data_IF_787660864582
#
_entry.id   IF_787660864582
#
_cell.length_a   1.000
_cell.length_b   1.000
_cell.length_c   1.000
_cell.angle_alpha   90.00
_cell.angle_beta   90.00
_cell.angle_gamma   90.00
#
_symmetry.space_group_name_H-M   'P 1'
#
loop_
_entity.id
_entity.type
_entity.pdbx_description
1 polymer ?
#
# COMPACT_ATOMS: atom_id res chain seq x y z
N UNK A 1 7.53 32.41 16.26
CA UNK A 1 5.89 32.66 16.26
C UNK A 1 6.07 32.06 14.67
N UNK A 2 5.78 31.18 14.35
CA UNK A 2 4.99 31.04 13.06
C UNK A 2 3.99 30.03 13.10
N UNK A 3 2.80 30.64 12.14
CA UNK A 3 1.66 29.94 12.52
C UNK A 3 1.13 28.85 12.53
N UNK A 4 0.62 28.01 12.62
CA UNK A 4 -0.21 26.49 12.60
C UNK A 4 -1.01 26.97 10.90
N UNK A 5 -0.58 25.79 10.34
CA UNK A 5 -1.80 25.29 9.65
C UNK A 5 -1.53 24.31 8.57
N UNK A 6 -1.00 22.70 8.97
CA UNK A 6 -1.28 21.78 8.48
C UNK A 6 -2.02 20.83 9.27
N UNK A 7 -3.46 20.15 8.80
CA UNK A 7 -4.00 19.28 9.07
C UNK A 7 -3.44 18.10 9.27
N UNK A 8 -2.67 17.82 10.09
CA UNK A 8 -1.64 16.26 10.80
C UNK A 8 -2.57 15.88 10.76
N UNK A 9 -3.45 15.42 10.91
CA UNK A 9 -4.32 13.72 11.51
C UNK A 9 -4.22 13.08 10.89
N UNK A 10 -2.93 12.26 10.88
CA UNK A 10 -2.92 10.79 10.71
C UNK A 10 -1.28 10.06 9.94
N UNK A 11 -0.52 10.36 9.63
CA UNK A 11 0.28 10.22 8.40
C UNK A 11 1.24 9.89 9.72
N UNK A 12 1.39 8.30 9.74
CA UNK A 12 2.48 6.80 9.84
C UNK A 12 2.63 6.39 9.10
N UNK A 13 3.38 6.41 8.35
CA UNK A 13 4.31 5.93 7.40
C UNK A 13 5.18 5.61 8.14
N UNK A 14 5.44 3.77 8.00
CA UNK A 14 5.93 3.02 8.66
C UNK A 14 7.14 2.29 7.89
N UNK A 15 7.29 3.01 6.66
CA UNK A 15 8.71 2.59 5.99
C UNK A 15 9.39 3.94 6.05
N UNK A 16 10.59 3.94 5.48
CA UNK A 16 11.35 5.41 5.18
C UNK A 16 11.10 5.57 3.55
N UNK A 17 10.08 7.36 3.46
CA UNK A 17 10.54 7.70 2.18
C UNK A 17 10.01 6.56 1.15
N UNK A 18 9.17 5.73 1.04
CA UNK A 18 8.16 5.77 -0.08
C UNK A 18 7.51 6.84 -0.58
N UNK A 19 8.40 7.30 -2.01
CA UNK A 19 7.06 8.37 -2.51
C UNK A 19 6.18 8.61 -3.42
N UNK A 20 5.86 7.06 -3.73
CA UNK A 20 4.97 6.28 -4.18
C UNK A 20 5.04 4.94 -4.70
N UNK A 21 4.00 4.03 -4.36
CA UNK A 21 3.73 2.26 -4.41
C UNK A 21 4.59 2.18 -5.93
N UNK A 22 4.69 2.94 -6.91
CA UNK A 22 5.46 2.68 -7.83
C UNK A 22 6.98 2.04 -7.98
N UNK A 23 7.65 2.86 -6.82
CA UNK A 23 8.92 2.50 -6.56
C UNK A 23 9.06 1.54 -5.76
N UNK A 24 8.48 1.00 -4.68
CA UNK A 24 8.43 -0.01 -4.14
C UNK A 24 8.02 -1.21 -5.43
N UNK A 25 7.01 -1.43 -5.76
CA UNK A 25 6.67 -2.26 -7.13
C UNK A 25 7.66 -2.15 -7.98
N UNK A 26 9.08 -1.18 -8.41
CA UNK A 26 9.91 -1.48 -9.20
C UNK A 26 10.98 -2.54 -8.34
N UNK A 27 11.37 -1.70 -6.95
CA UNK A 27 12.29 -2.23 -6.41
C UNK A 27 12.00 -4.06 -5.97
N UNK A 28 10.46 -4.18 -6.17
CA UNK A 28 10.72 -5.94 -5.72
C UNK A 28 9.95 -6.42 -7.06
N UNK A 29 9.87 -6.05 -8.01
CA UNK A 29 9.22 -6.84 -8.94
C UNK A 29 10.00 -8.27 -9.69
N UNK A 30 11.26 -8.65 -8.79
CA UNK A 30 11.20 -10.26 -9.16
C UNK A 30 10.20 -10.95 -8.10
N UNK A 31 9.90 -9.95 -7.07
CA UNK A 31 8.96 -11.14 -6.34
C UNK A 31 7.36 -10.90 -6.39
N UNK A 32 7.19 -10.28 -7.47
CA UNK A 32 5.42 -9.82 -7.91
C UNK A 32 5.13 -11.04 -8.57
N UNK A 33 4.65 -11.94 -8.19
CA UNK A 33 3.33 -12.98 -8.88
C UNK A 33 2.57 -12.51 -8.90
N UNK A 34 1.65 -12.93 -10.18
CA UNK A 34 0.01 -12.71 -10.42
C UNK A 34 -0.62 -13.11 -9.33
N UNK A 35 -0.46 -14.79 -8.66
CA UNK A 35 -0.84 -14.80 -7.39
C UNK A 35 -0.62 -14.39 -6.03
N UNK A 36 0.86 -13.48 -5.48
CA UNK A 36 0.58 -12.78 -4.30
C UNK A 36 -0.03 -11.62 -4.62
N UNK A 37 -0.05 -10.54 -5.68
CA UNK A 37 -0.53 -9.99 -6.27
C UNK A 37 -2.25 -9.78 -6.11
N UNK A 38 -2.36 -10.70 -6.64
CA UNK A 38 -3.84 -11.13 -6.44
C UNK A 38 -4.15 -11.77 -5.17
N UNK A 39 -3.84 -12.13 -3.98
CA UNK A 39 -4.34 -12.33 -2.69
C UNK A 39 -4.22 -10.88 -2.46
N UNK A 40 -3.22 -10.47 -2.19
CA UNK A 40 -2.76 -8.62 -1.72
C UNK A 40 -4.07 -8.29 -1.99
N UNK A 41 -4.49 -7.89 -3.53
CA UNK A 41 -5.49 -7.06 -3.73
C UNK A 41 -7.19 -7.71 -3.05
N UNK A 42 -7.18 -9.20 -3.17
CA UNK A 42 -8.39 -9.49 -2.26
C UNK A 42 -8.26 -8.63 -0.95
N UNK A 43 -7.19 -9.01 -0.19
CA UNK A 43 -7.12 -8.65 1.19
C UNK A 43 -7.26 -6.98 1.17
N UNK A 44 -6.72 -5.94 0.92
CA UNK A 44 -7.05 -4.74 0.48
C UNK A 44 -8.63 -4.54 0.21
N UNK A 45 -9.00 -5.24 -0.69
CA UNK A 45 -10.49 -5.18 -0.97
C UNK A 45 -11.23 -5.49 -0.04
N UNK A 46 -10.89 -6.30 0.87
CA UNK A 46 -11.78 -6.59 2.18
C UNK A 46 -11.46 -5.47 3.40
N UNK A 47 -10.45 -5.13 3.22
CA UNK A 47 -9.98 -4.42 4.31
C UNK A 47 -11.01 -2.85 3.93
N UNK A 48 -10.85 -2.52 2.55
CA UNK A 48 -11.92 -1.18 2.03
C UNK A 48 -12.82 -1.49 2.59
N UNK A 49 -13.94 -2.58 2.12
CA UNK A 49 -15.11 -2.73 2.13
C UNK A 49 -15.66 -2.75 3.45
N UNK A 50 -14.81 -3.25 4.73
CA UNK A 50 -14.84 -3.33 5.73
C UNK A 50 -14.88 -2.14 6.84
N UNK A 51 -14.20 -1.30 6.15
CA UNK A 51 -14.67 -0.04 6.26
C UNK A 51 -12.78 0.35 6.97
N UNK A 52 -11.99 -0.41 7.66
CA UNK A 52 -10.94 -0.75 8.66
C UNK A 52 -9.93 0.23 8.63
N UNK A 53 -9.69 0.19 9.78
CA UNK A 53 -8.29 1.42 10.13
C UNK A 53 -7.32 1.01 10.84
N UNK A 54 -7.42 -0.46 11.32
CA UNK A 54 -5.89 -0.60 11.50
C UNK A 54 -4.72 -0.66 10.43
N UNK A 55 -3.99 -1.50 10.90
CA UNK A 55 -2.27 -1.40 9.69
C UNK A 55 -2.53 -2.90 8.97
N UNK A 56 -2.86 -3.01 7.59
CA UNK A 56 -2.59 -4.20 6.86
C UNK A 56 -1.45 -4.57 6.39
N UNK A 57 -0.84 -6.01 6.38
CA UNK A 57 0.68 -6.31 6.05
C UNK A 57 0.43 -7.00 5.17
N UNK A 58 0.59 -6.66 3.44
CA UNK A 58 0.91 -7.45 2.56
C UNK A 58 2.39 -7.72 2.00
N UNK A 59 2.27 -9.45 1.82
CA UNK A 59 3.00 -10.09 1.82
C UNK A 59 3.44 -10.71 0.21
N UNK A 60 4.92 -10.45 -0.28
CA UNK A 60 4.85 -10.72 -1.59
C UNK A 60 6.22 -11.38 -1.44
N UNK A 61 6.25 -12.37 -1.48
CA UNK A 61 7.41 -13.51 -1.41
C UNK A 61 7.92 -13.08 -0.39
N UNK A 62 9.08 -12.52 -0.15
CA UNK A 62 10.15 -12.41 1.11
C UNK A 62 10.00 -10.65 1.34
N UNK A 63 8.91 -10.23 0.72
CA UNK A 63 9.09 -9.14 1.01
C UNK A 63 7.20 -8.95 1.57
N UNK A 64 7.47 -7.81 2.87
CA UNK A 64 6.16 -6.77 3.35
C UNK A 64 5.85 -5.52 2.86
N UNK A 65 5.03 -4.95 3.05
CA UNK A 65 4.24 -3.68 2.95
C UNK A 65 3.48 -3.69 3.77
N UNK A 66 3.76 -2.67 4.83
CA UNK A 66 2.44 -1.91 5.37
C UNK A 66 1.84 -1.06 5.28
N UNK A 67 0.30 -1.09 4.98
CA UNK A 67 -0.44 -0.08 4.86
C UNK A 67 -1.53 0.52 5.96
N UNK A 68 -1.60 1.32 5.77
CA UNK A 68 -2.87 1.88 6.91
C UNK A 68 -3.68 3.18 6.63
N UNK A 69 -5.02 2.88 6.60
CA UNK A 69 -5.90 3.91 6.27
C UNK A 69 -6.48 3.84 4.91
N UNK A 70 -7.58 4.47 4.59
CA UNK A 70 -8.10 4.42 2.99
C UNK A 70 -7.67 4.68 2.05
N UNK A 71 -7.05 6.24 2.05
CA UNK A 71 -6.06 6.80 1.04
C UNK A 71 -4.62 6.01 0.24
N UNK A 72 -4.25 5.03 1.25
CA UNK A 72 -3.20 4.45 1.27
C UNK A 72 -3.51 2.98 0.83
N UNK A 73 -4.71 2.35 1.47
CA UNK A 73 -5.06 1.20 0.47
C UNK A 73 -5.59 1.26 -0.88
N UNK A 74 -6.24 2.20 -1.40
CA UNK A 74 -6.25 2.81 -2.46
C UNK A 74 -5.60 2.76 -3.82
N UNK A 75 -4.72 3.68 -2.86
CA UNK A 75 -3.25 4.21 -4.01
C UNK A 75 -2.76 2.73 -3.83
N UNK A 76 -2.64 1.89 -3.02
CA UNK A 76 -1.80 0.26 -3.11
C UNK A 76 -2.65 -0.41 -3.66
N UNK A 77 -4.13 -0.54 -4.08
CA UNK A 77 -4.66 -1.05 -4.60
C UNK A 77 -4.56 -0.79 -6.18
N UNK A 78 -4.34 0.29 -6.58
CA UNK A 78 -4.31 1.04 -7.79
C UNK A 78 -2.71 0.52 -8.61
N UNK A 79 -1.57 0.67 -7.44
CA UNK A 79 -0.18 0.13 -7.97
C UNK A 79 -0.33 -1.61 -8.39
N UNK A 80 -0.65 -1.90 -7.03
CA UNK A 80 -1.15 -3.71 -7.62
C UNK A 80 -1.48 -4.63 -9.21
N UNK A 81 -2.57 -3.37 -9.07
CA UNK A 81 -3.92 -4.03 -10.15
C UNK A 81 -3.08 -3.29 -11.58
N UNK A 82 -2.19 -2.12 -11.90
CA UNK A 82 -1.34 -2.13 -12.97
C UNK A 82 -0.36 -2.80 -13.29
N UNK A 83 0.42 -3.21 -11.58
CA UNK A 83 1.75 -4.89 -11.63
C UNK A 83 0.93 -5.99 -12.68
N UNK A 84 -0.24 -6.25 -11.84
CA UNK A 84 -1.21 -7.54 -11.93
C UNK A 84 -1.35 -7.20 -13.68
N UNK A 85 -2.17 -5.95 -14.44
CA UNK A 85 -1.85 -6.23 -15.56
C UNK A 85 -0.48 -6.23 -16.50
N UNK A 86 0.47 -6.43 -15.87
CA UNK A 86 1.80 -6.50 -17.00
C UNK A 86 2.85 -7.54 -16.30
N UNK A 87 2.36 -8.53 -15.73
CA UNK A 87 2.33 -9.54 -15.10
C UNK A 87 2.90 -11.05 -16.57
#
# INVERSE_FOLDING_TARGET
MFVEGYHLSSMKWSYPDIYSIDYFLEDFKSELTASNVGNNLKLLGDYRDDLREDVVTLTFGNCELKVQGMDEVVATIRGLEYVLERL
#
